data_IF_399092645477
#
_entry.id   IF_399092645477
#
_cell.length_a   1.000
_cell.length_b   1.000
_cell.length_c   1.000
_cell.angle_alpha   90.00
_cell.angle_beta   90.00
_cell.angle_gamma   90.00
#
_symmetry.space_group_name_H-M   'P 1'
#
loop_
_entity.id
_entity.type
_entity.pdbx_description
1 polymer ?
#
# COMPACT_ATOMS: atom_id res chain seq x y z
N UNK A 1 52.23 -29.73 38.66
CA UNK A 1 52.79 -30.10 40.11
C UNK A 1 52.54 -28.60 40.50
N UNK A 2 52.04 -28.14 41.78
CA UNK A 2 51.70 -26.84 42.33
C UNK A 2 52.77 -25.95 43.21
N UNK A 3 52.76 -24.80 43.29
CA UNK A 3 51.97 -24.12 43.81
C UNK A 3 51.29 -22.45 43.61
N UNK A 4 50.00 -22.07 44.01
CA UNK A 4 49.49 -20.86 44.61
C UNK A 4 50.55 -19.61 45.15
N UNK A 5 50.04 -18.72 44.53
CA UNK A 5 50.68 -17.03 45.23
C UNK A 5 49.78 -16.18 44.64
N UNK A 6 49.15 -15.36 45.55
CA UNK A 6 48.35 -14.11 45.27
C UNK A 6 49.08 -12.75 45.02
N UNK A 7 48.32 -12.10 44.36
CA UNK A 7 48.34 -10.56 44.16
C UNK A 7 47.13 -9.30 43.57
N UNK A 8 46.22 -9.29 44.37
CA UNK A 8 45.72 -8.21 44.03
C UNK A 8 45.09 -7.47 42.46
N UNK A 9 43.49 -7.10 42.80
CA UNK A 9 43.01 -6.06 41.85
C UNK A 9 43.52 -5.00 41.87
N UNK A 10 43.99 -4.33 40.96
CA UNK A 10 43.48 -2.51 40.43
C UNK A 10 42.56 -2.51 39.84
N UNK A 11 41.65 -1.39 40.49
CA UNK A 11 40.42 -0.96 39.60
C UNK A 11 40.39 0.47 38.80
N UNK A 12 40.91 -0.41 37.58
CA UNK A 12 41.05 0.93 36.40
C UNK A 12 39.87 1.69 35.90
N UNK A 13 39.47 2.94 37.10
CA UNK A 13 38.51 3.86 36.53
C UNK A 13 38.68 4.45 35.24
N UNK A 14 37.38 3.73 34.18
CA UNK A 14 37.22 4.09 32.96
C UNK A 14 36.43 4.89 32.82
N UNK A 15 35.48 6.24 33.53
CA UNK A 15 34.26 6.33 33.30
C UNK A 15 34.57 7.33 32.14
N UNK A 16 34.26 7.15 30.79
CA UNK A 16 34.08 7.42 29.58
C UNK A 16 32.60 8.39 29.87
N UNK A 17 32.69 9.29 29.33
CA UNK A 17 31.43 10.64 29.94
C UNK A 17 31.02 10.44 28.48
N UNK A 18 29.85 10.27 28.01
CA UNK A 18 29.31 10.17 26.48
C UNK A 18 28.12 11.66 26.57
N UNK A 19 28.63 12.55 25.85
CA UNK A 19 27.88 13.56 25.74
C UNK A 19 26.54 13.80 25.14
N UNK A 20 25.67 13.30 25.26
CA UNK A 20 24.74 13.28 24.59
C UNK A 20 24.84 14.95 23.36
N UNK A 21 24.86 14.74 21.87
CA UNK A 21 24.47 15.68 21.28
C UNK A 21 22.88 16.79 21.59
N UNK A 22 23.20 18.12 21.86
CA UNK A 22 21.82 18.79 21.79
C UNK A 22 21.67 18.79 20.49
N UNK A 23 20.15 18.49 20.31
CA UNK A 23 19.81 18.87 18.64
C UNK A 23 19.23 20.52 19.15
N UNK A 24 20.26 21.50 18.69
CA UNK A 24 19.33 22.79 18.70
C UNK A 24 18.12 22.76 17.55
N UNK A 25 17.02 23.04 18.16
CA UNK A 25 15.92 23.22 17.11
C UNK A 25 16.21 25.07 16.25
N UNK A 26 16.73 25.11 15.43
CA UNK A 26 16.02 26.27 14.91
C UNK A 26 14.91 26.18 14.04
N UNK A 27 14.86 26.71 14.37
CA UNK A 27 12.97 27.64 14.12
C UNK A 27 13.65 28.75 13.41
N UNK A 28 13.18 28.48 11.80
CA UNK A 28 12.54 29.76 11.06
C UNK A 28 12.86 29.55 9.50
N UNK A 29 11.97 28.70 8.95
CA UNK A 29 11.66 29.33 7.78
C UNK A 29 10.10 29.14 6.99
N UNK A 30 9.49 30.65 6.86
CA UNK A 30 8.53 30.90 6.73
C UNK A 30 8.23 30.17 4.97
N UNK A 31 8.17 29.15 4.92
CA UNK A 31 7.68 28.86 3.63
C UNK A 31 6.06 28.29 3.82
N UNK A 32 5.31 29.84 3.28
CA UNK A 32 3.92 29.29 2.69
C UNK A 32 3.69 28.24 2.20
N UNK A 33 3.65 26.93 2.46
CA UNK A 33 3.36 25.86 1.61
C UNK A 33 2.21 26.23 1.34
N UNK A 34 1.72 25.80 0.27
CA UNK A 34 0.83 26.30 -0.49
C UNK A 34 -0.36 25.62 -0.06
N UNK A 35 -1.41 25.68 0.25
CA UNK A 35 -2.41 24.75 0.81
C UNK A 35 -2.88 23.72 -0.41
N UNK A 36 -2.14 22.75 -0.43
CA UNK A 36 -2.61 21.50 -1.34
C UNK A 36 -3.41 21.19 -0.46
N UNK A 37 -5.06 21.63 -1.09
CA UNK A 37 -5.97 21.09 -0.40
C UNK A 37 -5.96 19.47 -0.24
N UNK A 38 -5.95 18.73 0.87
CA UNK A 38 -5.75 17.35 0.40
C UNK A 38 -6.62 17.01 -0.45
N UNK A 39 -5.99 16.11 -1.57
CA UNK A 39 -6.75 15.79 -2.55
C UNK A 39 -7.63 14.40 -2.33
N UNK A 40 -7.70 14.02 -0.96
CA UNK A 40 -8.74 13.45 -0.40
C UNK A 40 -9.91 14.34 0.16
N UNK A 41 -10.89 15.10 -1.20
CA UNK A 41 -11.75 15.03 -1.23
C UNK A 41 -13.33 13.94 -1.23
N UNK A 42 -13.15 13.21 -0.31
CA UNK A 42 -14.62 12.31 -0.88
C UNK A 42 -14.47 11.22 -1.75
N UNK A 43 -13.81 11.17 -2.67
CA UNK A 43 -13.82 10.52 -3.60
C UNK A 43 -13.18 8.96 -3.47
N UNK A 44 -14.38 8.15 -3.08
CA UNK A 44 -13.95 6.98 -2.58
C UNK A 44 -14.16 6.07 -4.13
N UNK A 45 -13.66 6.91 -5.00
CA UNK A 45 -13.04 5.82 -6.37
C UNK A 45 -11.31 5.94 -6.48
N UNK A 46 -10.63 4.68 -6.31
CA UNK A 46 -9.59 4.26 -6.42
C UNK A 46 -9.08 4.83 -7.72
N UNK A 47 -9.44 5.05 -8.94
CA UNK A 47 -9.23 5.72 -10.41
C UNK A 47 -8.79 6.83 -10.58
N UNK A 48 -9.45 7.11 -9.36
CA UNK A 48 -9.39 9.37 -9.40
C UNK A 48 -8.18 9.62 -8.29
N UNK A 49 -7.56 8.62 -8.14
CA UNK A 49 -6.15 8.85 -7.34
C UNK A 49 -4.98 8.73 -8.10
N UNK A 50 -4.31 9.66 -8.04
CA UNK A 50 -3.51 10.21 -9.56
C UNK A 50 -2.48 11.18 -7.90
N UNK A 51 -0.61 11.05 -8.88
CA UNK A 51 -0.01 12.11 -8.05
C UNK A 51 -0.50 11.39 -6.55
N UNK A 52 -0.17 10.68 -5.97
CA UNK A 52 -0.59 10.77 -4.34
C UNK A 52 0.87 11.13 -3.45
N UNK A 53 0.59 11.58 -2.55
CA UNK A 53 1.68 12.22 -1.36
C UNK A 53 1.81 11.28 -0.45
N UNK A 54 3.20 11.70 -0.10
CA UNK A 54 3.03 10.78 1.40
C UNK A 54 2.05 10.89 2.36
N UNK A 55 1.48 11.91 2.55
CA UNK A 55 0.45 12.02 3.63
C UNK A 55 -0.75 11.35 3.31
N UNK A 56 -1.32 11.22 1.53
CA UNK A 56 -2.30 10.40 1.10
C UNK A 56 -2.25 8.73 1.14
N UNK A 57 -0.89 8.86 0.85
CA UNK A 57 -0.39 7.03 1.11
C UNK A 57 -0.77 6.53 2.86
N UNK A 58 -0.03 7.28 3.35
CA UNK A 58 -0.28 7.09 4.90
C UNK A 58 -1.63 7.57 5.43
N UNK A 59 -2.99 8.41 4.92
CA UNK A 59 -3.93 8.25 5.46
C UNK A 59 -4.65 6.81 4.59
N UNK A 60 -4.35 6.70 3.14
CA UNK A 60 -5.15 4.95 2.63
C UNK A 60 -4.78 3.72 3.15
N UNK A 61 -3.54 3.94 3.63
CA UNK A 61 -2.42 2.49 4.42
C UNK A 61 -3.02 2.45 5.76
N UNK A 62 -3.60 3.52 6.44
CA UNK A 62 -4.06 2.95 7.61
C UNK A 62 -6.09 2.73 7.52
N UNK A 63 -6.49 3.57 7.12
CA UNK A 63 -8.02 3.76 6.15
C UNK A 63 -8.22 1.99 5.70
N UNK A 64 -6.88 1.44 5.47
CA UNK A 64 -7.06 0.06 4.74
C UNK A 64 -8.13 0.01 3.21
N UNK A 65 -8.43 -0.67 2.32
CA UNK A 65 -8.82 -1.06 0.90
C UNK A 65 -10.20 -1.22 1.00
N UNK A 66 -10.72 -1.50 2.26
CA UNK A 66 -12.41 -1.95 2.28
C UNK A 66 -13.33 -1.41 1.98
N UNK A 67 -13.54 0.14 2.40
CA UNK A 67 -14.11 1.71 2.27
C UNK A 67 -14.11 1.91 0.44
N UNK A 68 -13.09 1.17 -0.49
CA UNK A 68 -13.40 1.90 -1.62
C UNK A 68 -12.85 0.98 -2.63
N UNK A 69 -13.35 -0.25 -2.25
CA UNK A 69 -12.80 -1.32 -3.11
C UNK A 69 -14.39 -1.61 -4.46
N UNK A 70 -15.67 -1.51 -4.19
CA UNK A 70 -16.26 -1.14 -5.22
C UNK A 70 -17.36 -2.80 -5.77
N UNK A 71 -16.41 -3.48 -5.04
CA UNK A 71 -16.84 -4.97 -5.87
C UNK A 71 -18.30 -5.19 -5.84
N UNK A 72 -19.56 -4.59 -4.89
CA UNK A 72 -20.86 -4.98 -5.78
C UNK A 72 -21.27 -3.59 -6.64
N UNK A 73 -20.50 -2.73 -6.96
CA UNK A 73 -20.57 -1.59 -8.08
C UNK A 73 -21.24 -2.83 -9.97
N UNK A 74 -22.00 -2.00 -11.14
CA UNK A 74 -21.96 -2.58 -12.33
C UNK A 74 -20.36 -2.76 -12.63
N UNK A 75 -20.60 -3.74 -13.51
CA UNK A 75 -19.55 -4.06 -14.35
C UNK A 75 -19.78 -3.73 -15.83
N UNK A 76 -21.13 -3.52 -16.43
CA UNK A 76 -20.94 -3.72 -17.27
C UNK A 76 -20.41 -2.55 -18.45
N UNK A 77 -19.55 -1.56 -17.92
CA UNK A 77 -19.02 -1.04 -18.48
C UNK A 77 -17.92 -1.28 -18.68
N UNK A 78 -17.25 -2.58 -18.16
CA UNK A 78 -15.94 -2.77 -18.19
C UNK A 78 -15.53 -3.82 -19.80
N UNK A 79 -17.06 -3.60 -20.32
CA UNK A 79 -16.78 -4.54 -21.48
C UNK A 79 -15.95 -4.06 -22.68
N UNK A 80 -15.32 -4.82 -23.08
CA UNK A 80 -14.42 -4.07 -24.43
C UNK A 80 -13.71 -5.43 -25.20
N UNK A 81 -14.59 -4.58 -26.48
CA UNK A 81 -14.42 -4.92 -27.76
C UNK A 81 -13.08 -5.10 -28.49
N UNK A 82 -12.14 -5.90 -28.71
CA UNK A 82 -11.12 -5.92 -29.58
C UNK A 82 -11.30 -5.95 -30.79
N UNK A 83 -9.92 -5.73 -31.75
CA UNK A 83 -10.00 -5.07 -33.30
C UNK A 83 -10.51 -5.94 -34.46
N UNK A 84 -10.58 -7.19 -33.90
CA UNK A 84 -11.15 -8.36 -34.69
C UNK A 84 -12.58 -8.50 -34.93
N UNK A 85 -12.98 -8.16 -33.49
CA UNK A 85 -14.73 -8.10 -33.23
C UNK A 85 -14.79 -9.69 -32.61
N UNK A 86 -13.98 -10.46 -33.02
CA UNK A 86 -13.72 -11.41 -32.45
C UNK A 86 -13.49 -12.23 -31.06
N UNK A 87 -13.01 -11.17 -30.06
CA UNK A 87 -12.54 -10.73 -28.83
C UNK A 87 -13.59 -9.83 -28.01
N UNK A 88 -14.37 -10.24 -27.27
CA UNK A 88 -15.10 -9.46 -26.10
C UNK A 88 -14.14 -9.88 -25.04
N UNK A 89 -14.09 -8.83 -23.99
CA UNK A 89 -13.31 -9.19 -22.86
C UNK A 89 -14.46 -8.57 -21.86
N UNK A 90 -14.68 -8.77 -20.29
CA UNK A 90 -15.52 -8.05 -19.83
C UNK A 90 -15.12 -8.77 -17.96
N UNK A 91 -14.91 -7.34 -17.52
CA UNK A 91 -14.71 -7.94 -15.66
C UNK A 91 -16.31 -8.72 -15.54
N UNK A 92 -15.66 -9.87 -14.54
CA UNK A 92 -16.45 -10.35 -14.28
C UNK A 92 -16.18 -10.05 -12.34
N UNK A 93 -17.10 -10.66 -11.83
CA UNK A 93 -17.63 -10.38 -10.25
C UNK A 93 -17.15 -11.05 -9.49
N UNK A 94 -16.44 -12.74 -10.30
CA UNK A 94 -15.52 -13.45 -10.15
C UNK A 94 -14.45 -12.95 -9.82
N UNK A 95 -13.67 -11.83 -10.40
CA UNK A 95 -12.40 -11.52 -10.20
C UNK A 95 -12.21 -10.99 -8.40
N UNK A 96 -12.92 -10.71 -7.55
CA UNK A 96 -13.55 -10.19 -6.57
C UNK A 96 -13.61 -11.20 -5.48
N UNK A 97 -13.58 -12.48 -5.92
CA UNK A 97 -13.44 -13.77 -5.42
C UNK A 97 -11.83 -14.93 -5.41
N UNK A 98 -11.33 -15.77 -4.40
CA UNK A 98 -10.10 -16.43 -4.55
C UNK A 98 -11.10 -17.70 -3.90
N UNK A 99 -10.45 -19.03 -4.35
CA UNK A 99 -10.39 -20.34 -4.16
C UNK A 99 -9.67 -20.99 -2.76
N UNK A 100 -10.17 -21.86 -2.00
CA UNK A 100 -8.94 -21.98 -1.29
C UNK A 100 -8.46 -23.76 -2.04
N UNK A 101 -7.67 -24.01 -1.71
CA UNK A 101 -7.41 -25.71 -2.09
C UNK A 101 -7.45 -26.50 -1.26
N UNK A 102 -8.01 -26.39 -0.05
CA UNK A 102 -8.26 -27.16 1.04
C UNK A 102 -9.17 -27.85 0.70
N UNK A 103 -8.65 -29.36 0.29
CA UNK A 103 -9.76 -30.56 -0.60
C UNK A 103 -10.80 -31.02 0.83
N UNK A 104 -11.68 -30.35 0.86
CA UNK A 104 -13.07 -31.12 1.15
C UNK A 104 -14.43 -30.51 0.85
N UNK A 105 -14.27 -28.66 0.85
CA UNK A 105 -14.93 -27.73 0.38
C UNK A 105 -14.41 -26.96 -0.35
N UNK A 106 -14.63 -26.51 -1.53
CA UNK A 106 -14.11 -25.30 -2.35
C UNK A 106 -14.68 -24.30 -1.52
N UNK A 107 -13.67 -23.52 -0.43
CA UNK A 107 -13.94 -22.60 0.47
C UNK A 107 -13.57 -20.90 -0.32
N UNK A 108 -14.30 -20.05 -0.43
CA UNK A 108 -14.07 -19.24 -1.19
C UNK A 108 -13.81 -17.94 0.14
N UNK A 109 -12.83 -16.66 -0.96
CA UNK A 109 -12.78 -15.87 0.26
C UNK A 109 -12.10 -14.36 -0.94
N UNK A 110 -12.99 -13.41 -0.27
CA UNK A 110 -12.66 -12.35 -1.22
C UNK A 110 -11.50 -11.65 -1.31
N UNK A 111 -11.26 -11.04 -2.46
CA UNK A 111 -9.74 -10.93 -2.46
C UNK A 111 -9.84 -9.64 -2.10
N UNK A 112 -9.62 -9.03 -0.89
CA UNK A 112 -9.98 -8.06 -0.25
C UNK A 112 -8.72 -6.61 -0.71
N UNK A 113 -7.51 -7.06 -1.45
CA UNK A 113 -6.96 -6.16 -1.58
C UNK A 113 -7.13 -5.67 -3.18
N UNK A 114 -7.98 -5.91 -3.88
CA UNK A 114 -8.51 -5.49 -5.11
C UNK A 114 -9.11 -4.22 -5.38
N UNK A 115 -9.05 -3.39 -6.05
CA UNK A 115 -10.32 -1.86 -6.10
C UNK A 115 -11.11 -1.90 -7.08
N UNK A 116 -12.28 -1.93 -7.53
CA UNK A 116 -12.92 -1.67 -8.88
C UNK A 116 -12.75 0.10 -8.62
N UNK A 117 -12.66 0.78 -9.81
CA UNK A 117 -12.84 1.48 -9.96
C UNK A 117 -14.21 2.35 -11.26
N UNK A 118 -15.41 2.07 -10.96
CA UNK A 118 -16.81 2.62 -11.57
C UNK A 118 -16.05 3.61 -12.68
N UNK A 119 -15.69 4.75 -12.20
CA UNK A 119 -15.21 6.02 -13.17
C UNK A 119 -14.36 5.73 -14.41
N UNK A 120 -13.66 4.74 -14.23
CA UNK A 120 -12.36 3.95 -14.81
C UNK A 120 -12.62 2.81 -15.62
N UNK A 121 -13.52 1.92 -14.98
CA UNK A 121 -13.72 0.35 -15.43
C UNK A 121 -12.80 -0.25 -15.61
N UNK A 122 -11.90 0.18 -14.23
CA UNK A 122 -10.70 -0.82 -14.02
C UNK A 122 -10.39 -1.49 -12.61
N UNK A 123 -9.89 -2.63 -12.59
CA UNK A 123 -9.03 -2.92 -11.75
C UNK A 123 -8.41 -2.69 -11.03
N UNK A 124 -8.10 -2.58 -9.57
CA UNK A 124 -6.58 -1.75 -9.42
C UNK A 124 -6.16 -3.13 -8.43
N UNK A 125 -4.76 -3.21 -8.22
CA UNK A 125 -4.04 -3.61 -6.87
C UNK A 125 -3.99 -2.54 -5.68
N UNK A 126 -4.18 -2.38 -4.73
CA UNK A 126 -4.52 -1.50 -3.63
C UNK A 126 -2.94 -1.28 -3.40
N UNK A 127 -1.87 -2.04 -2.92
CA UNK A 127 -0.18 -1.54 -2.55
C UNK A 127 0.06 -1.13 -4.03
N UNK A 128 -0.18 -1.52 -5.18
CA UNK A 128 0.23 -1.43 -6.43
C UNK A 128 -0.30 0.18 -6.63
N UNK A 129 -1.77 0.15 -6.16
CA UNK A 129 -2.28 2.05 -6.51
C UNK A 129 -1.56 2.81 -6.02
N UNK A 130 -0.79 2.49 -4.38
CA UNK A 130 -0.30 3.59 -3.28
C UNK A 130 0.80 3.49 -3.66
N UNK A 131 1.63 2.55 -4.10
CA UNK A 131 3.58 2.58 -3.95
C UNK A 131 4.05 2.35 -5.05
N UNK A 132 3.49 2.61 -6.38
CA UNK A 132 4.16 1.62 -7.95
C UNK A 132 4.44 3.51 -8.11
N UNK A 133 5.47 3.80 -8.77
CA UNK A 133 6.26 5.16 -9.03
C UNK A 133 5.38 4.81 -10.82
N UNK A 134 5.22 3.74 -11.38
CA UNK A 134 3.87 4.35 -11.93
C UNK A 134 2.40 4.21 -12.53
N UNK A 135 2.18 5.81 -12.68
CA UNK A 135 0.77 5.99 -12.88
C UNK A 135 -0.17 5.66 -13.44
N UNK A 136 0.17 4.14 -14.35
CA UNK A 136 -0.81 3.03 -14.84
C UNK A 136 -0.26 1.68 -13.73
N UNK A 137 -0.90 2.04 -12.72
CA UNK A 137 -0.91 0.69 -11.84
C UNK A 137 -2.23 -0.31 -12.01
N UNK A 138 -2.53 0.11 -12.99
CA UNK A 138 -3.65 -0.90 -13.76
C UNK A 138 -3.13 -2.60 -13.51
N UNK A 139 -3.67 -3.16 -13.29
CA UNK A 139 -3.55 -4.49 -13.86
C UNK A 139 -3.39 -4.81 -15.29
N UNK A 140 -2.29 -4.92 -15.99
CA UNK A 140 -2.32 -4.38 -17.54
C UNK A 140 -2.09 -5.81 -18.16
N UNK A 141 -1.79 -6.93 -17.39
CA UNK A 141 -1.57 -8.25 -18.01
C UNK A 141 -2.61 -8.95 -17.11
N UNK A 142 -3.29 -10.11 -17.65
CA UNK A 142 -4.37 -10.53 -16.48
C UNK A 142 -3.88 -11.20 -15.72
N UNK A 143 -4.80 -11.51 -14.33
CA UNK A 143 -5.08 -13.21 -13.78
C UNK A 143 -5.95 -13.89 -14.61
N UNK A 144 -5.18 -14.68 -15.76
CA UNK A 144 -6.01 -15.82 -16.15
C UNK A 144 -6.64 -16.80 -14.59
N UNK A 145 -8.15 -17.09 -15.27
CA UNK A 145 -8.71 -17.97 -14.31
C UNK A 145 -8.20 -19.19 -15.21
#
# INVERSE_FOLDING_TARGET
MNPYGATSVTEEDGGQNIQEPSLAVDNNNDATIPNLAHRGNGDNDSGTWTELTEDDISYWTNEGPQKYQHHSSSLENSRRVFQDGKQTRFCFRNIFNGTKANGKETEKYTQEWLLYSPSKDYVYCFVCKLFSSNVSSRLVSGFSD
#
